data_IF_543209436528
#
_entry.id   IF_543209436528
#
_cell.length_a   1.000
_cell.length_b   1.000
_cell.length_c   1.000
_cell.angle_alpha   90.00
_cell.angle_beta   90.00
_cell.angle_gamma   90.00
#
_symmetry.space_group_name_H-M   'P 1'
#
loop_
_entity.id
_entity.type
_entity.pdbx_description
1 polymer ?
#
# COMPACT_ATOMS: atom_id res chain seq x y z
N UNK A 1 10.11 5.73 10.54
CA UNK A 1 8.93 5.50 9.79
C UNK A 1 8.70 6.81 10.71
N UNK A 2 8.40 7.96 9.58
CA UNK A 2 7.57 9.37 9.38
C UNK A 2 6.34 9.16 9.88
N UNK A 3 5.77 10.17 10.04
CA UNK A 3 4.32 9.88 10.83
C UNK A 3 3.38 10.10 9.71
N UNK A 4 3.87 10.11 8.52
CA UNK A 4 2.87 10.27 7.29
C UNK A 4 3.13 8.86 6.74
N UNK A 5 4.36 8.36 6.80
CA UNK A 5 4.76 6.95 5.98
C UNK A 5 3.84 5.68 7.16
N UNK A 6 3.57 6.08 8.21
CA UNK A 6 3.37 5.45 9.33
C UNK A 6 1.74 5.37 9.21
N UNK A 7 1.22 6.41 9.11
CA UNK A 7 -0.28 6.68 8.86
C UNK A 7 -0.59 5.72 7.37
N UNK A 8 0.10 5.80 6.18
CA UNK A 8 -0.30 5.14 5.33
C UNK A 8 -0.10 4.27 5.46
N UNK A 9 0.79 3.28 5.78
CA UNK A 9 1.15 1.82 6.51
C UNK A 9 -0.03 1.32 6.90
N UNK A 10 -0.63 1.93 8.23
CA UNK A 10 -1.38 1.71 8.97
C UNK A 10 -2.87 1.62 8.49
N UNK A 11 -2.82 2.39 7.44
CA UNK A 11 -4.37 2.62 6.61
C UNK A 11 -4.18 1.09 5.80
N UNK A 12 -2.98 0.73 5.03
CA UNK A 12 -3.17 -0.38 4.16
C UNK A 12 -3.11 -1.56 4.76
N UNK A 13 -2.54 -1.99 6.24
CA UNK A 13 -2.78 -2.93 6.92
C UNK A 13 -3.91 -3.23 6.98
N UNK A 14 -5.01 -1.97 7.95
CA UNK A 14 -6.39 -2.19 8.12
C UNK A 14 -7.43 -2.71 7.11
N UNK A 15 -7.21 -1.69 5.48
CA UNK A 15 -7.62 -2.86 4.21
C UNK A 15 -7.23 -4.34 4.58
N UNK A 16 -6.22 -4.34 4.03
CA UNK A 16 -5.79 -5.69 3.85
C UNK A 16 -6.70 -6.99 4.77
N UNK A 17 -6.75 -6.46 6.34
CA UNK A 17 -7.01 -7.18 6.77
C UNK A 17 -8.51 -7.62 7.31
N UNK A 18 -9.07 -6.18 6.53
CA UNK A 18 -11.13 -6.00 6.82
C UNK A 18 -11.43 -5.52 5.24
N UNK A 19 -11.22 -5.93 4.01
CA UNK A 19 -11.51 -5.65 2.79
C UNK A 19 -12.80 -4.40 2.75
N UNK A 20 -14.05 -5.01 3.44
CA UNK A 20 -14.99 -4.86 3.33
C UNK A 20 -15.43 -3.03 4.28
N UNK A 21 -14.46 -3.11 5.16
CA UNK A 21 -14.38 -1.77 5.38
C UNK A 21 -13.90 -0.68 4.93
N UNK A 22 -14.23 -0.69 3.63
CA UNK A 22 -13.22 0.70 2.47
C UNK A 22 -15.07 0.63 1.74
N UNK A 23 -15.00 1.84 1.88
CA UNK A 23 -16.35 1.95 0.72
C UNK A 23 -15.80 1.86 -0.58
N UNK A 24 -16.89 2.26 -2.18
CA UNK A 24 -16.31 2.04 -3.53
C UNK A 24 -15.39 3.02 -3.47
N UNK A 25 -16.07 4.29 -3.25
CA UNK A 25 -15.12 5.58 -2.89
C UNK A 25 -13.73 5.62 -2.66
N UNK A 26 -13.60 5.19 -1.56
CA UNK A 26 -12.41 4.68 -0.92
C UNK A 26 -11.31 4.00 -1.53
N UNK A 27 -12.22 3.11 -2.17
CA UNK A 27 -11.19 1.92 -2.61
C UNK A 27 -11.12 2.68 -3.95
N UNK A 28 -11.65 3.19 -5.11
CA UNK A 28 -11.69 3.98 -5.74
C UNK A 28 -10.02 4.93 -5.57
N UNK A 29 -10.16 5.70 -4.52
CA UNK A 29 -9.11 6.56 -4.62
C UNK A 29 -7.81 6.02 -3.47
N UNK A 30 -8.03 4.58 -3.05
CA UNK A 30 -6.72 4.08 -3.28
C UNK A 30 -5.96 3.05 -4.30
N UNK A 31 -6.74 2.80 -5.68
CA UNK A 31 -6.53 2.09 -6.63
C UNK A 31 -5.62 3.44 -7.55
N UNK A 32 -6.31 4.45 -7.24
CA UNK A 32 -5.71 5.56 -8.43
C UNK A 32 -3.91 6.04 -7.46
N UNK A 33 -4.49 5.38 -5.94
CA UNK A 33 -3.27 6.22 -5.16
C UNK A 33 -1.69 5.30 -5.61
N UNK A 34 -2.10 3.75 -5.56
CA UNK A 34 -1.25 2.57 -6.19
C UNK A 34 -0.73 2.59 -7.74
N UNK A 35 -1.84 3.47 -8.35
CA UNK A 35 -1.45 3.66 -9.78
C UNK A 35 -0.03 4.31 -9.95
N UNK A 36 0.28 5.20 -9.36
CA UNK A 36 1.21 5.94 -9.10
C UNK A 36 2.57 5.75 -9.04
N UNK A 37 2.41 4.12 -8.98
CA UNK A 37 4.00 3.54 -8.69
C UNK A 37 3.85 2.76 -9.86
N UNK A 38 4.91 2.40 -10.24
CA UNK A 38 5.21 1.40 -11.46
C UNK A 38 4.91 0.04 -11.44
N UNK A 39 4.25 -0.48 -12.12
CA UNK A 39 3.14 -2.15 -11.94
C UNK A 39 3.85 -3.09 -11.34
N UNK A 40 5.45 -3.16 -11.36
CA UNK A 40 5.76 -3.88 -10.65
C UNK A 40 5.60 -3.69 -8.64
N UNK A 41 5.95 -2.57 -8.91
CA UNK A 41 6.18 -2.34 -7.43
C UNK A 41 4.81 -1.95 -6.80
N UNK A 42 3.39 -1.79 -7.83
CA UNK A 42 1.94 -1.73 -7.20
C UNK A 42 1.67 -2.84 -7.17
N UNK A 43 2.19 -3.94 -7.94
CA UNK A 43 1.67 -5.45 -7.32
C UNK A 43 2.05 -6.05 -6.60
N UNK A 44 3.43 -5.54 -5.87
CA UNK A 44 4.44 -5.84 -4.63
C UNK A 44 3.73 -5.45 -3.43
N UNK A 45 3.23 -4.55 -3.42
CA UNK A 45 2.62 -3.26 -2.36
C UNK A 45 0.86 -4.28 -2.20
N UNK A 46 0.20 -4.40 -3.24
CA UNK A 46 -0.86 -4.87 -3.34
C UNK A 46 -0.48 -6.89 -2.91
N UNK A 47 0.22 -7.21 -2.93
CA UNK A 47 0.38 -8.54 -2.23
C UNK A 47 0.87 -8.86 -0.97
N UNK A 48 2.12 -7.67 -0.35
CA UNK A 48 1.98 -7.63 0.73
C UNK A 48 1.28 -7.15 1.78
N UNK A 49 0.34 -6.46 1.26
CA UNK A 49 -0.88 -6.25 2.25
C UNK A 49 -2.35 -6.58 1.79
N UNK A 50 -2.26 -7.49 0.81
CA UNK A 50 -3.34 -8.50 0.61
C UNK A 50 -4.37 -7.48 -0.12
N UNK A 51 -4.53 -6.17 -0.83
CA UNK A 51 -5.20 -5.05 -1.08
C UNK A 51 -6.30 -5.76 -1.85
N UNK A 52 -7.23 -5.44 -2.47
CA UNK A 52 -8.65 -5.85 -3.39
C UNK A 52 -8.72 -6.90 -3.75
N UNK A 53 -9.09 -8.11 -2.49
CA UNK A 53 -8.92 -8.98 -2.58
C UNK A 53 -7.64 -10.08 -2.97
N UNK A 54 -6.67 -9.35 -3.38
CA UNK A 54 -5.95 -10.56 -3.36
C UNK A 54 -4.89 -10.59 -2.43
N UNK A 55 -4.12 -12.34 -2.25
CA UNK A 55 -3.75 -13.22 -1.79
C UNK A 55 -2.90 -12.41 -1.27
N UNK A 56 -2.68 -12.29 0.39
CA UNK A 56 -1.15 -12.05 0.47
C UNK A 56 -0.14 -12.81 0.77
N UNK A 57 0.88 -12.50 0.26
CA UNK A 57 2.23 -12.96 0.03
C UNK A 57 3.00 -12.84 0.95
N UNK A 58 3.93 -13.93 0.82
CA UNK A 58 5.27 -13.62 2.13
C UNK A 58 6.35 -12.81 1.34
N UNK A 59 6.93 -12.37 2.18
CA UNK A 59 8.20 -11.52 1.45
C UNK A 59 9.08 -12.16 0.82
N UNK A 60 9.32 -13.56 1.29
CA UNK A 60 9.85 -14.52 0.53
C UNK A 60 9.38 -14.65 -1.22
N UNK A 61 8.31 -14.44 -1.09
CA UNK A 61 7.59 -14.91 -2.60
C UNK A 61 7.47 -13.72 -3.08
N UNK A 62 7.32 -12.37 -2.59
CA UNK A 62 7.38 -11.20 -3.65
C UNK A 62 8.68 -11.21 -3.36
N UNK A 63 10.15 -10.59 -3.10
CA UNK A 63 11.47 -11.17 -3.73
C UNK A 63 11.58 -11.94 -4.74
N UNK A 64 10.88 -12.83 -4.60
CA UNK A 64 11.24 -14.07 -5.69
C UNK A 64 10.97 -13.56 -7.20
N UNK A 65 9.31 -12.61 -6.98
CA UNK A 65 8.44 -11.95 -7.83
C UNK A 65 9.44 -11.00 -8.77
N UNK A 66 10.14 -10.32 -7.43
CA UNK A 66 10.99 -8.93 -8.12
C UNK A 66 12.63 -9.31 -8.35
N UNK A 67 12.59 -10.72 -8.20
CA UNK A 67 13.91 -10.89 -8.12
C UNK A 67 15.08 -10.68 -7.70
N UNK A 68 14.74 -10.30 -6.23
CA UNK A 68 15.66 -9.78 -5.29
C UNK A 68 16.16 -10.29 -4.31
N UNK A 69 16.51 -9.83 -3.27
CA UNK A 69 16.42 -10.71 -1.81
C UNK A 69 15.73 -10.23 -1.16
N UNK A 70 15.39 -10.58 0.25
CA UNK A 70 14.05 -10.29 1.05
C UNK A 70 14.41 -8.97 1.66
N UNK A 71 15.59 -8.77 1.81
CA UNK A 71 16.16 -7.24 2.69
C UNK A 71 16.05 -6.11 1.25
N UNK A 72 15.92 -6.41 0.23
CA UNK A 72 16.27 -5.48 -0.87
C UNK A 72 14.05 -5.47 -1.03
N UNK A 73 13.96 -6.34 -1.33
CA UNK A 73 12.12 -6.70 -1.76
C UNK A 73 11.52 -5.55 -0.12
N UNK A 74 11.72 -5.74 0.96
CA UNK A 74 11.38 -4.96 1.75
C UNK A 74 11.84 -4.03 1.70
N UNK A 75 12.72 -3.23 1.60
CA UNK A 75 13.20 -1.54 1.43
C UNK A 75 12.21 -0.93 -0.18
N UNK A 76 12.35 -1.72 -1.26
CA UNK A 76 11.85 -1.53 -1.81
C UNK A 76 9.74 -1.24 -1.66
N UNK A 77 9.16 -1.88 -1.07
CA UNK A 77 8.23 -1.14 -0.12
C UNK A 77 7.82 -1.02 0.62
N UNK A 78 8.96 -0.40 1.69
CA UNK A 78 8.94 0.90 2.41
C UNK A 78 9.47 1.99 1.60
N UNK A 79 9.76 2.01 0.69
CA UNK A 79 10.10 3.26 0.26
C UNK A 79 9.11 3.37 -0.86
N UNK A 80 8.34 2.83 -1.41
CA UNK A 80 7.25 2.81 -2.33
C UNK A 80 5.69 3.55 -1.25
N UNK A 81 5.76 3.08 -0.16
CA UNK A 81 5.16 3.65 0.87
C UNK A 81 5.33 4.91 1.54
N UNK A 82 6.72 4.96 1.63
CA UNK A 82 6.88 6.49 1.69
C UNK A 82 6.38 7.42 0.02
N UNK A 83 6.94 7.05 -0.84
CA UNK A 83 6.69 8.03 -1.87
C UNK A 83 5.22 8.14 -1.56
N UNK A 84 4.37 7.36 -0.96
CA UNK A 84 2.86 7.59 -1.63
C UNK A 84 2.53 8.40 -0.80
N UNK A 85 2.55 7.93 0.50
CA UNK A 85 2.75 9.17 1.84
C UNK A 85 2.35 10.46 1.68
N UNK A 86 3.54 10.96 0.94
CA UNK A 86 4.03 12.30 0.81
C UNK A 86 2.91 13.07 -0.50
N UNK A 87 2.22 12.14 -1.41
CA UNK A 87 1.87 12.72 -2.53
C UNK A 87 0.29 13.41 -2.06
N UNK A 88 -0.59 14.14 -2.94
CA UNK A 88 -1.49 14.85 -2.49
C UNK A 88 -2.45 13.75 -2.58
N UNK A 89 -2.66 12.84 -3.28
CA UNK A 89 -3.25 11.88 -3.07
C UNK A 89 -4.01 11.30 -1.58
N UNK A 90 -2.71 11.14 -0.94
CA UNK A 90 -2.74 10.34 0.13
C UNK A 90 -3.01 11.70 1.07
N UNK A 91 -3.01 12.73 0.92
CA UNK A 91 -3.38 13.47 1.99
C UNK A 91 -4.89 13.68 1.78
N UNK A 92 -5.35 14.23 0.31
CA UNK A 92 -6.56 13.70 0.49
C UNK A 92 -7.04 12.72 1.12
N UNK A 93 -6.99 11.62 0.91
CA UNK A 93 -7.70 10.02 1.24
C UNK A 93 -7.43 10.11 3.00
N UNK A 94 -6.15 10.48 3.60
CA UNK A 94 -6.13 10.92 5.18
C UNK A 94 -7.38 11.72 5.59
N UNK A 95 -7.68 12.75 5.19
CA UNK A 95 -8.35 14.06 5.62
C UNK A 95 -10.16 13.22 5.52
N UNK A 96 -9.79 12.40 4.42
CA UNK A 96 -11.80 12.16 4.28
C UNK A 96 -11.97 11.16 5.45
N UNK A 97 -10.63 10.39 5.63
CA UNK A 97 -10.91 9.53 6.78
C UNK A 97 -10.87 10.10 8.35
N UNK A 98 -10.09 11.17 8.67
CA UNK A 98 -10.28 11.63 9.82
C UNK A 98 -11.85 12.56 9.77
N UNK A 99 -12.57 12.73 8.99
CA UNK A 99 -13.71 13.59 8.81
C UNK A 99 -14.80 12.46 9.94
N UNK A 100 -14.09 11.03 9.88
CA UNK A 100 -15.47 10.30 10.25
C UNK A 100 -15.73 10.03 12.07
#
# INVERSE_FOLDING_TARGET
>A
MDSLTRSLHSFLVRVGLNPTSLSPQMEHYLEHLLYLLPPEEEEAVTHDYGLFGAQRLSLQEIAKELESSQEDAMERIDQCVRKLAVTPEWQMLNQILKKK
#
